data_IF_275401851160
#
_entry.id   IF_275401851160
#
_cell.length_a   1.000
_cell.length_b   1.000
_cell.length_c   1.000
_cell.angle_alpha   90.00
_cell.angle_beta   90.00
_cell.angle_gamma   90.00
#
_symmetry.space_group_name_H-M   'P 1'
#
loop_
_entity.id
_entity.type
_entity.pdbx_description
1 polymer ?
#
# COMPACT_ATOMS: atom_id res chain seq x y z
N UNK A 1 -15.70 -13.55 8.57
CA UNK A 1 -16.12 -12.75 7.51
C UNK A 1 -15.66 -12.78 6.49
N UNK A 2 -16.17 -12.61 5.13
CA UNK A 2 -15.64 -13.18 4.03
C UNK A 2 -14.33 -11.99 3.71
N UNK A 3 -13.40 -13.44 3.60
CA UNK A 3 -12.13 -12.48 2.84
C UNK A 3 -11.97 -12.20 0.84
N UNK A 4 -13.23 -11.82 0.89
CA UNK A 4 -13.09 -10.90 -0.54
C UNK A 4 -12.32 -9.89 -0.67
N UNK A 5 -11.33 -9.99 -1.55
CA UNK A 5 -10.45 -8.50 -1.76
C UNK A 5 -11.20 -7.74 -2.08
N UNK A 6 -11.38 -6.44 -1.98
CA UNK A 6 -12.12 -5.14 -2.29
C UNK A 6 -12.08 -4.79 -3.56
N UNK A 7 -13.17 -4.89 -3.82
CA UNK A 7 -13.49 -4.05 -5.37
C UNK A 7 -12.63 -3.29 -5.88
N UNK A 8 -12.30 -2.08 -5.22
CA UNK A 8 -11.18 -1.36 -5.58
C UNK A 8 -10.02 -1.68 -6.32
N UNK A 9 -9.43 -2.66 -5.20
CA UNK A 9 -8.65 -3.27 -5.67
C UNK A 9 -8.10 -3.94 -6.94
N UNK A 10 -9.45 -4.70 -6.65
CA UNK A 10 -9.46 -5.63 -7.86
C UNK A 10 -9.64 -5.12 -9.08
N UNK A 11 -10.00 -3.61 -9.50
CA UNK A 11 -10.54 -2.82 -10.42
C UNK A 11 -8.78 -2.24 -10.80
N UNK A 12 -8.22 -1.55 -9.66
CA UNK A 12 -6.62 -1.26 -9.71
C UNK A 12 -6.01 -2.17 -10.45
N UNK A 13 -5.82 -3.87 -9.88
CA UNK A 13 -4.91 -4.73 -10.27
C UNK A 13 -5.81 -4.77 -12.27
N UNK A 14 -6.36 -5.13 -12.06
CA UNK A 14 -7.29 -4.97 -13.79
C UNK A 14 -6.42 -3.70 -14.49
N UNK A 15 -6.40 -2.44 -14.29
CA UNK A 15 -5.34 -1.59 -14.49
C UNK A 15 -4.11 -1.30 -14.70
N UNK A 16 -3.80 -1.91 -14.06
CA UNK A 16 -2.47 -2.26 -14.02
C UNK A 16 -2.17 -3.68 -15.01
N UNK A 17 -2.50 -4.35 -14.89
CA UNK A 17 -2.10 -5.78 -15.78
C UNK A 17 -2.85 -5.01 -17.81
N UNK A 18 -3.69 -3.92 -17.64
CA UNK A 18 -4.05 -3.88 -19.33
C UNK A 18 -2.80 -2.55 -19.31
N UNK A 19 -2.06 -2.02 -18.23
CA UNK A 19 -1.25 -1.02 -18.48
C UNK A 19 0.44 -1.91 -18.94
N UNK A 20 0.68 -2.78 -18.07
CA UNK A 20 1.77 -3.84 -18.62
C UNK A 20 1.49 -4.45 -19.86
N UNK A 21 0.64 -4.65 -20.36
CA UNK A 21 0.23 -5.18 -21.86
C UNK A 21 -0.02 -4.42 -23.06
N UNK A 22 -0.19 -3.52 -22.12
CA UNK A 22 0.09 -2.50 -24.00
C UNK A 22 1.27 -1.07 -23.85
N UNK A 23 2.07 -1.51 -22.91
CA UNK A 23 3.49 -0.82 -22.66
C UNK A 23 4.58 -1.72 -22.46
N UNK A 24 5.21 -1.07 -23.73
CA UNK A 24 6.81 -2.31 -24.11
C UNK A 24 7.22 -2.37 -23.42
N UNK A 25 8.12 -3.88 -22.97
CA UNK A 25 8.91 -4.04 -22.18
C UNK A 25 10.43 -3.01 -22.12
N UNK A 26 10.47 -2.54 -20.99
CA UNK A 26 12.16 -1.39 -21.20
C UNK A 26 11.69 -0.37 -19.72
N UNK A 27 12.93 0.35 -19.47
CA UNK A 27 12.82 1.12 -18.34
C UNK A 27 12.15 1.95 -18.52
N UNK A 28 11.65 2.93 -19.79
CA UNK A 28 10.23 3.77 -19.91
C UNK A 28 8.85 3.21 -19.66
N UNK A 29 8.45 1.45 -20.12
CA UNK A 29 7.42 0.65 -19.66
C UNK A 29 7.37 0.44 -18.19
N UNK A 30 8.57 0.61 -17.11
CA UNK A 30 8.16 0.33 -15.85
C UNK A 30 7.69 1.32 -15.27
N UNK A 31 8.07 2.74 -15.56
CA UNK A 31 7.56 3.87 -14.94
C UNK A 31 6.74 4.50 -15.60
N UNK A 32 5.86 4.20 -16.26
CA UNK A 32 4.75 4.20 -16.87
C UNK A 32 3.16 3.58 -16.50
N UNK A 33 3.49 2.65 -15.67
CA UNK A 33 2.71 1.91 -14.50
C UNK A 33 3.03 1.59 -12.95
N UNK A 34 3.82 2.80 -12.87
CA UNK A 34 4.76 3.00 -11.26
C UNK A 34 3.44 3.43 -10.65
N UNK A 35 2.42 4.28 -11.03
CA UNK A 35 1.50 4.78 -10.33
C UNK A 35 0.13 3.71 -9.72
N UNK A 36 -0.05 2.94 -10.94
CA UNK A 36 -0.66 2.16 -10.70
C UNK A 36 -0.74 0.91 -9.41
N UNK A 37 0.27 0.62 -9.68
CA UNK A 37 1.32 -0.32 -9.01
C UNK A 37 1.73 -0.15 -7.34
N UNK A 38 1.57 1.05 -7.12
CA UNK A 38 1.83 1.61 -5.97
C UNK A 38 0.34 1.94 -5.41
N UNK A 39 -0.54 2.26 -6.43
CA UNK A 39 -1.92 2.50 -5.80
C UNK A 39 -2.38 0.83 -5.01
N UNK A 40 -2.55 -0.14 -6.28
CA UNK A 40 -2.44 -1.18 -5.95
C UNK A 40 -1.74 -2.13 -4.42
N UNK A 41 -0.38 -1.52 -3.81
CA UNK A 41 0.14 -1.80 -2.61
C UNK A 41 -0.15 -1.13 -2.09
N UNK A 42 -0.74 0.01 -1.80
CA UNK A 42 -1.45 0.97 -1.17
C UNK A 42 -2.95 0.39 -0.61
N UNK A 43 -3.65 -0.03 -1.61
CA UNK A 43 -5.18 -1.09 -1.41
C UNK A 43 -4.52 -2.20 -0.77
N UNK A 44 -3.93 -2.58 -1.12
CA UNK A 44 -3.65 -3.96 -0.54
C UNK A 44 -3.32 -4.08 1.27
N UNK A 45 -2.21 -3.36 1.14
CA UNK A 45 -2.21 -2.93 2.85
C UNK A 45 -3.54 -2.09 3.41
N UNK A 46 -4.11 -1.80 2.86
CA UNK A 46 -4.99 -1.05 3.94
C UNK A 46 -6.29 -1.85 3.95
N UNK A 47 -6.10 -3.16 2.89
CA UNK A 47 -7.20 -4.41 3.51
C UNK A 47 -6.27 -4.70 4.42
N UNK A 48 -5.20 -5.62 4.52
CA UNK A 48 -4.84 -6.55 5.40
C UNK A 48 -4.34 -5.77 6.33
N UNK A 49 -4.11 -4.70 6.51
CA UNK A 49 -3.81 -3.91 7.78
C UNK A 49 -4.37 -2.60 8.09
N UNK A 50 -5.89 -2.36 8.03
CA UNK A 50 -6.56 -1.17 7.98
C UNK A 50 -6.02 -0.40 9.09
N UNK A 51 -5.69 -0.63 10.74
CA UNK A 51 -5.89 0.24 11.74
C UNK A 51 -4.70 0.94 10.98
N UNK A 52 -3.37 0.14 11.14
CA UNK A 52 -2.26 0.94 11.03
C UNK A 52 -1.92 1.15 9.94
N UNK A 53 -2.49 1.21 8.79
CA UNK A 53 -2.23 1.73 7.57
C UNK A 53 -3.13 2.83 7.65
N UNK A 54 -4.53 3.31 8.64
CA UNK A 54 -5.59 4.31 8.60
C UNK A 54 -4.36 5.06 9.77
N UNK A 55 -3.59 4.48 10.47
CA UNK A 55 -3.16 5.46 11.81
C UNK A 55 -1.58 5.88 11.15
N UNK A 56 -1.12 5.67 10.04
CA UNK A 56 0.03 6.12 9.43
C UNK A 56 -0.60 7.07 8.15
N UNK A 57 -1.82 7.29 7.70
CA UNK A 57 -1.97 8.27 7.47
C UNK A 57 -2.55 9.54 7.92
N UNK A 58 -2.77 9.36 9.05
CA UNK A 58 -3.27 10.36 9.99
C UNK A 58 -2.09 10.79 10.85
N UNK A 59 -1.24 9.96 11.12
CA UNK A 59 -0.20 10.68 12.16
C UNK A 59 0.89 10.94 11.14
N UNK A 60 1.27 10.26 10.25
CA UNK A 60 2.68 10.67 8.78
C UNK A 60 1.87 12.14 7.88
N UNK A 61 0.62 12.18 8.03
CA UNK A 61 0.20 13.49 6.93
C UNK A 61 1.56 15.10 7.10
N UNK A 62 1.29 15.52 8.41
CA UNK A 62 2.27 16.29 8.84
C UNK A 62 3.59 15.90 9.56
N UNK A 63 4.66 16.71 9.08
CA UNK A 63 5.99 16.80 10.04
C UNK A 63 5.80 17.55 11.49
N UNK A 64 4.82 18.13 11.62
CA UNK A 64 4.29 18.56 12.70
C UNK A 64 5.51 18.71 14.14
N UNK A 65 4.79 18.61 15.08
CA UNK A 65 6.25 18.64 16.69
C UNK A 65 7.40 17.19 16.52
N UNK A 66 7.83 17.40 17.83
CA UNK A 66 8.97 16.45 17.65
C UNK A 66 7.78 14.96 18.20
N UNK A 67 6.97 15.07 19.29
CA UNK A 67 6.13 14.61 19.43
C UNK A 67 5.02 13.66 18.56
N UNK A 68 4.62 14.38 17.51
CA UNK A 68 4.11 14.14 15.86
C UNK A 68 5.34 13.20 14.90
N UNK A 69 6.38 13.51 14.93
CA UNK A 69 6.86 12.71 15.06
C UNK A 69 7.37 11.32 14.89
N UNK A 70 7.51 11.13 16.49
CA UNK A 70 7.63 10.26 16.76
C UNK A 70 6.32 9.04 16.85
N UNK A 71 5.08 9.90 16.67
CA UNK A 71 3.95 9.01 16.49
C UNK A 71 4.13 8.48 15.56
N UNK A 72 3.75 9.06 14.52
CA UNK A 72 4.53 8.88 12.70
C UNK A 72 5.38 7.57 13.18
N UNK A 73 6.50 7.39 13.78
CA UNK A 73 7.62 6.79 13.34
C UNK A 73 6.95 5.27 14.16
N UNK A 74 6.08 5.42 15.31
CA UNK A 74 5.75 4.54 15.80
C UNK A 74 4.59 4.16 15.13
N UNK A 75 3.83 4.96 14.26
CA UNK A 75 2.70 3.64 13.68
C UNK A 75 3.73 2.82 12.38
N UNK A 76 4.40 3.72 11.97
CA UNK A 76 4.90 3.15 10.45
C UNK A 76 5.44 1.69 10.82
N UNK A 77 6.52 1.57 12.47
CA UNK A 77 6.74 0.43 13.26
C UNK A 77 5.59 -1.17 12.85
N UNK A 78 4.81 -0.07 13.50
CA UNK A 78 3.63 -0.93 13.67
C UNK A 78 2.47 -1.80 12.05
N UNK A 79 2.83 -0.84 11.57
CA UNK A 79 2.12 -0.98 10.27
C UNK A 79 3.20 -2.36 9.44
N UNK A 80 4.88 -1.98 9.64
CA UNK A 80 5.85 -2.79 9.07
C UNK A 80 5.38 -4.19 9.67
N UNK A 81 5.42 -4.37 11.57
CA UNK A 81 4.75 -5.46 11.68
C UNK A 81 3.57 -6.13 11.40
N UNK A 82 2.70 -5.27 11.09
CA UNK A 82 1.45 -6.49 10.63
C UNK A 82 1.66 -6.67 9.41
N UNK A 83 2.34 -5.94 8.43
CA UNK A 83 2.56 -6.63 6.69
C UNK A 83 4.06 -7.87 7.21
N UNK A 84 4.52 -7.77 7.96
CA UNK A 84 5.84 -8.94 8.00
C UNK A 84 4.62 -10.08 8.52
N UNK A 85 3.50 -9.99 9.38
CA UNK A 85 3.01 -11.38 9.88
C UNK A 85 2.28 -11.96 8.79
N UNK A 86 1.84 -11.04 7.91
CA UNK A 86 1.15 -11.57 6.90
C UNK A 86 1.78 -12.42 5.61
N UNK A 87 3.19 -11.89 5.75
CA UNK A 87 4.07 -12.21 4.71
C UNK A 87 4.96 -13.60 4.69
N UNK A 88 4.99 -13.82 6.33
CA UNK A 88 5.61 -15.15 7.12
C UNK A 88 4.60 -16.36 6.55
N UNK A 89 4.78 -16.88 5.43
CA UNK A 89 3.80 -18.31 5.80
C UNK A 89 4.00 -19.11 6.96
N UNK A 90 3.45 -19.43 7.98
CA UNK A 90 3.13 -19.96 8.86
C UNK A 90 2.49 -21.03 8.42
#
# INVERSE_FOLDING_TARGET
MSSEVPAECDRIYEALVRCHTRVRSGPSGESACRHLNRSLAECMIAFVCPEESAAVKTLCANKGTALKRSQCQQAQISLATCISYHQDPH
#
